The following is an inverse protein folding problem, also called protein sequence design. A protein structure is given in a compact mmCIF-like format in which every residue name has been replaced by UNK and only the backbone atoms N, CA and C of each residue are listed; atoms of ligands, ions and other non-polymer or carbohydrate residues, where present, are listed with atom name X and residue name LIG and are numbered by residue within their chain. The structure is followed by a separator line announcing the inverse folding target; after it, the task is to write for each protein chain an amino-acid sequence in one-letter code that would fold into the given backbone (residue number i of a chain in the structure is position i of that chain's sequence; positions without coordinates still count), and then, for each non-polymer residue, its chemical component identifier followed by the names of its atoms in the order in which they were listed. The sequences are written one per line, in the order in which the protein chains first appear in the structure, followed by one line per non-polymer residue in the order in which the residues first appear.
data_IF_381427008567
#
_entry.id   IF_381427008567
#
_cell.length_a   1.000
_cell.length_b   1.000
_cell.length_c   1.000
_cell.angle_alpha   90.00
_cell.angle_beta   90.00
_cell.angle_gamma   90.00
#
_symmetry.space_group_name_H-M   'P 1'
#
loop_
_entity.id
_entity.type
_entity.pdbx_description
1 polymer ?
#
# COMPACT_ATOMS: atom_id res chain seq x y z
N UNK A 1 12.73 18.01 17.84
CA UNK A 1 13.31 16.44 16.19
C UNK A 1 11.91 16.01 16.80
N UNK A 2 11.45 15.58 15.83
CA UNK A 2 10.31 14.60 15.81
C UNK A 2 10.38 13.54 16.35
N UNK A 3 9.55 13.18 17.42
CA UNK A 3 10.12 11.35 18.05
C UNK A 3 10.10 10.50 17.33
N UNK A 4 10.41 9.32 17.04
CA UNK A 4 10.29 7.65 16.55
C UNK A 4 9.41 7.42 15.76
N UNK A 5 8.75 8.19 16.77
CA UNK A 5 6.87 7.57 16.96
C UNK A 5 6.34 8.27 15.77
N UNK A 6 6.47 9.59 15.70
CA UNK A 6 5.82 10.33 14.60
C UNK A 6 6.37 10.27 13.55
N UNK A 7 7.55 9.96 13.32
CA UNK A 7 8.40 9.52 12.37
C UNK A 7 8.10 8.03 11.64
N UNK A 8 7.74 7.59 11.92
CA UNK A 8 7.06 5.94 11.51
C UNK A 8 6.05 5.61 11.81
N UNK A 9 5.19 6.84 12.42
CA UNK A 9 3.43 6.53 12.05
C UNK A 9 3.20 7.60 11.15
N UNK A 10 4.14 8.72 10.32
CA UNK A 10 4.64 8.93 9.09
C UNK A 10 4.04 8.23 7.65
N UNK A 11 5.62 7.77 8.60
CA UNK A 11 6.02 6.77 6.97
C UNK A 11 4.76 5.56 6.87
N UNK A 12 3.94 4.75 7.94
CA UNK A 12 3.50 3.92 7.53
C UNK A 12 2.23 5.17 6.82
N UNK A 13 1.97 5.42 7.24
CA UNK A 13 0.75 6.34 6.32
C UNK A 13 0.98 6.58 4.83
N UNK A 14 2.40 6.94 4.34
CA UNK A 14 2.81 7.07 3.32
C UNK A 14 3.09 5.84 2.24
N UNK A 15 2.91 4.53 3.21
CA UNK A 15 2.93 3.21 2.36
C UNK A 15 1.58 2.49 2.11
N UNK A 16 0.83 3.03 3.28
CA UNK A 16 -0.96 2.70 3.00
C UNK A 16 -1.43 3.63 2.09
N UNK A 17 -1.21 5.19 1.79
CA UNK A 17 -1.06 5.70 0.62
C UNK A 17 -0.56 5.31 -0.69
N UNK A 18 0.40 4.67 -0.78
CA UNK A 18 0.77 4.38 -1.96
C UNK A 18 0.37 2.98 -2.48
N UNK A 19 0.08 1.84 -1.60
CA UNK A 19 -0.23 0.63 -1.91
C UNK A 19 -1.59 1.02 -2.35
N UNK A 20 -2.56 1.55 -1.80
CA UNK A 20 -3.81 2.73 -2.30
C UNK A 20 -3.52 2.97 -3.96
N UNK A 21 -2.49 3.55 -3.91
CA UNK A 21 -2.52 4.22 -5.45
C UNK A 21 -1.98 3.01 -6.55
N UNK A 22 -1.36 1.70 -5.86
CA UNK A 22 -1.05 0.71 -6.98
C UNK A 22 -2.29 -0.15 -7.05
N UNK A 23 -2.92 -0.85 -6.10
CA UNK A 23 -4.62 -0.48 -6.25
C UNK A 23 -5.17 -0.67 -6.96
N UNK A 24 -5.14 1.20 -7.29
CA UNK A 24 -6.27 1.63 -8.05
C UNK A 24 -5.55 1.22 -9.63
N UNK A 25 -4.50 1.49 -10.34
CA UNK A 25 -3.79 1.34 -10.93
C UNK A 25 -3.98 -0.20 -11.43
N UNK A 26 -4.14 -1.35 -10.36
CA UNK A 26 -3.73 -2.56 -11.11
C UNK A 26 -5.39 -2.92 -11.47
N UNK A 27 -6.82 -1.83 -11.07
CA UNK A 27 -8.50 -2.18 -11.06
C UNK A 27 -8.38 -1.16 -12.70
N UNK A 28 -7.73 -0.01 -12.49
CA UNK A 28 -7.50 0.52 -14.13
C UNK A 28 -6.94 -0.62 -15.07
N UNK A 29 -5.69 -0.95 -14.87
CA UNK A 29 -5.03 -1.64 -15.58
C UNK A 29 -5.96 -3.31 -16.13
N UNK A 30 -6.84 -3.56 -15.65
CA UNK A 30 -7.23 -5.10 -15.60
C UNK A 30 -8.73 -4.28 -16.07
N UNK A 31 -9.50 -3.07 -15.91
CA UNK A 31 -10.64 -3.31 -16.50
C UNK A 31 -9.83 -2.55 -17.69
N UNK A 32 -8.65 -2.09 -18.55
CA UNK A 32 -8.48 -2.05 -19.42
C UNK A 32 -8.73 -2.82 -20.30
N UNK A 33 -7.77 -3.97 -19.68
CA UNK A 33 -7.45 -5.50 -20.69
C UNK A 33 -9.13 -5.90 -20.75
N UNK A 34 -9.79 -6.46 -19.80
CA UNK A 34 -11.27 -6.42 -20.01
C UNK A 34 -12.47 -5.58 -21.34
N UNK A 35 -11.86 -4.70 -21.61
CA UNK A 35 -12.43 -3.62 -22.51
C UNK A 35 -12.13 -3.72 -23.78
N UNK A 36 -10.77 -4.00 -23.75
CA UNK A 36 -9.73 -4.63 -25.36
C UNK A 36 -10.61 -5.64 -25.32
N UNK A 37 -10.90 -6.82 -24.76
CA UNK A 37 -11.05 -8.23 -25.13
C UNK A 37 -12.37 -7.80 -25.39
N UNK A 38 -13.45 -7.42 -24.72
CA UNK A 38 -15.02 -6.95 -25.13
C UNK A 38 -14.87 -6.33 -26.24
N UNK A 39 -14.07 -5.17 -26.78
CA UNK A 39 -13.76 -4.88 -28.08
C UNK A 39 -13.53 -5.30 -29.69
N UNK A 40 -13.29 -6.60 -29.30
CA UNK A 40 -12.43 -7.56 -29.93
C UNK A 40 -10.78 -7.13 -30.85
N UNK A 41 -10.11 -6.07 -29.78
CA UNK A 41 -8.91 -5.70 -30.52
C UNK A 41 -8.24 -6.96 -30.27
N UNK A 42 -6.85 -6.60 -31.00
CA UNK A 42 -5.77 -7.50 -31.82
C UNK A 42 -5.26 -8.28 -30.77
N UNK A 43 -5.04 -9.50 -30.71
CA UNK A 43 -4.69 -10.62 -29.28
C UNK A 43 -3.43 -10.33 -28.96
N UNK A 44 -2.26 -9.76 -29.99
CA UNK A 44 -0.99 -9.54 -29.65
C UNK A 44 -0.84 -8.31 -28.70
N UNK A 45 -2.27 -7.07 -28.71
CA UNK A 45 -2.39 -5.73 -28.63
C UNK A 45 -2.54 -5.93 -26.72
N UNK A 46 -3.71 -6.79 -26.69
CA UNK A 46 -4.37 -7.54 -25.75
C UNK A 46 -3.44 -8.50 -24.46
N UNK A 47 -2.29 -9.05 -25.62
CA UNK A 47 -1.16 -9.67 -24.52
C UNK A 47 -0.30 -8.40 -23.91
N UNK A 48 0.26 -7.49 -24.85
CA UNK A 48 0.79 -6.60 -24.23
C UNK A 48 0.05 -5.78 -23.05
N UNK A 49 -0.86 -5.86 -23.10
CA UNK A 49 -2.15 -4.64 -22.04
C UNK A 49 -2.03 -5.75 -21.13
N UNK A 50 -2.03 -7.21 -20.68
CA UNK A 50 -1.87 -8.22 -19.97
C UNK A 50 -0.11 -7.86 -19.48
N UNK A 51 0.47 -8.15 -20.04
CA UNK A 51 1.75 -8.10 -19.46
C UNK A 51 1.92 -6.87 -18.68
N UNK A 52 1.40 -5.79 -18.95
CA UNK A 52 1.86 -4.39 -18.06
C UNK A 52 0.70 -4.65 -17.18
N UNK A 53 -0.31 -5.08 -16.74
CA UNK A 53 -0.99 -5.25 -15.98
C UNK A 53 -0.16 -6.20 -15.01
N UNK A 54 0.32 -7.23 -15.15
CA UNK A 54 1.20 -8.06 -14.40
C UNK A 54 1.96 -7.59 -13.86
N UNK A 55 2.90 -6.40 -14.35
CA UNK A 55 3.68 -5.89 -13.33
C UNK A 55 3.48 -4.92 -12.59
N UNK A 56 2.40 -4.01 -12.87
CA UNK A 56 1.69 -3.45 -11.66
C UNK A 56 1.24 -3.91 -10.46
N UNK A 57 0.56 -5.73 -10.85
CA UNK A 57 -0.30 -6.54 -9.82
C UNK A 57 1.11 -7.06 -9.11
N UNK A 58 2.42 -6.85 -9.33
CA UNK A 58 3.46 -7.17 -8.93
C UNK A 58 3.72 -6.29 -7.61
N UNK A 59 3.53 -5.15 -7.66
CA UNK A 59 3.60 -3.87 -6.99
C UNK A 59 2.93 -4.28 -5.41
N UNK A 60 2.13 -4.49 -5.40
CA UNK A 60 0.81 -4.64 -4.33
C UNK A 60 1.26 -5.41 -3.26
N UNK A 61 1.49 -7.10 -3.46
CA UNK A 61 2.43 -7.42 -2.37
C UNK A 61 3.83 -7.16 -1.94
N UNK A 62 4.50 -6.32 -2.80
CA UNK A 62 5.75 -5.83 -2.57
C UNK A 62 5.48 -4.44 -1.51
N UNK A 63 4.25 -3.26 -1.39
CA UNK A 63 4.12 -2.62 -0.63
C UNK A 63 3.67 -2.87 0.62
N UNK A 64 2.79 -4.26 0.53
CA UNK A 64 2.31 -4.94 1.44
C UNK A 64 3.11 -5.16 2.38
N UNK A 65 4.49 -6.20 1.95
CA UNK A 65 5.58 -6.41 2.65
C UNK A 65 6.31 -5.33 3.52
N UNK A 66 6.21 -4.25 3.10
CA UNK A 66 7.02 -2.93 3.44
C UNK A 66 5.85 -2.52 4.56
N UNK A 67 4.91 -2.25 4.20
CA UNK A 67 3.80 -1.84 5.27
C UNK A 67 4.14 -2.63 6.65
N UNK A 68 4.23 -4.32 6.42
CA UNK A 68 4.25 -5.13 7.84
C UNK A 68 5.35 -4.94 8.56
N UNK A 69 6.44 -4.59 7.58
CA UNK A 69 7.70 -4.41 8.26
C UNK A 69 7.56 -3.08 9.38
N UNK A 70 7.10 -1.85 8.59
CA UNK A 70 6.96 -0.93 8.98
C UNK A 70 6.38 -0.87 10.45
N UNK A 71 5.18 -1.14 9.83
CA UNK A 71 4.03 -1.61 11.04
C UNK A 71 4.96 -2.27 12.57
N UNK A 72 5.51 -3.27 11.99
CA UNK A 72 5.90 -4.02 13.18
C UNK A 72 7.35 -3.18 13.73
N UNK A 73 7.55 -2.41 13.33
CA UNK A 73 8.42 -1.96 13.81
C UNK A 73 8.62 -0.70 14.59
N UNK A 74 6.87 0.32 14.61
CA UNK A 74 6.41 0.77 14.85
C UNK A 74 5.97 0.58 16.13
N UNK A 75 5.12 -0.50 15.95
CA UNK A 75 4.96 -1.41 17.29
C UNK A 75 5.90 -2.04 17.91
N UNK A 76 6.49 -2.22 18.10
CA UNK A 76 8.01 -1.90 19.23
C UNK A 76 8.31 -1.09 19.82
N UNK A 77 8.02 0.03 19.70
CA UNK A 77 8.46 1.45 20.05
C UNK A 77 7.45 1.99 20.66
N UNK A 78 5.98 1.64 20.48
CA UNK A 78 5.01 2.07 21.30
C UNK A 78 4.58 1.61 22.59
N UNK A 79 5.78 0.45 22.99
CA UNK A 79 5.49 0.50 24.34
C UNK A 79 6.59 0.70 25.67
N UNK A 80 7.35 1.78 24.61
CA UNK A 80 8.09 2.41 25.95
C UNK A 80 7.39 3.41 27.34
N UNK A 81 7.55 3.40 28.35
CA UNK A 81 7.04 4.40 29.35
C UNK A 81 7.04 5.95 28.87
N UNK A 82 7.72 6.82 28.14
CA UNK A 82 7.73 7.91 27.97
C UNK A 82 7.21 8.40 26.80
N UNK A 83 6.32 7.40 26.19
CA UNK A 83 5.89 7.73 24.56
C UNK A 83 4.30 8.44 25.38
N UNK A 84 4.24 9.34 24.01
CA UNK A 84 3.67 10.59 24.04
C UNK A 84 2.32 9.67 23.62
N UNK A 85 0.72 10.12 24.76
CA UNK A 85 0.00 9.52 24.43
C UNK A 85 -1.26 9.91 23.10
N UNK A 86 -0.41 11.08 22.33
CA UNK A 86 -1.22 11.42 21.44
C UNK A 86 -0.52 10.55 20.27
N UNK A 87 0.36 10.68 19.93
CA UNK A 87 1.50 9.95 19.52
C UNK A 87 1.37 8.68 19.33
N UNK A 88 0.87 7.74 20.21
CA UNK A 88 0.32 6.57 20.41
C UNK A 88 -0.73 6.57 20.01
N UNK A 89 -1.59 7.05 20.11
CA UNK A 89 -3.08 7.03 20.11
C UNK A 89 -3.29 6.98 18.40
N UNK A 90 -2.56 7.88 17.73
CA UNK A 90 -2.34 8.45 16.12
C UNK A 90 -1.43 7.37 15.64
N UNK A 91 -0.29 6.82 16.13
CA UNK A 91 -0.11 5.16 15.70
C UNK A 91 -0.71 4.37 15.72
N UNK A 92 -1.39 4.18 16.61
CA UNK A 92 -2.64 3.14 16.55
C UNK A 92 -3.73 3.06 15.90
N UNK A 93 -4.32 4.70 14.89
CA UNK A 93 -5.17 4.46 13.75
C UNK A 93 -4.26 4.14 12.74
N UNK A 94 -3.30 4.58 12.60
CA UNK A 94 -2.58 3.96 11.52
C UNK A 94 -2.18 2.58 11.04
N UNK A 95 -2.03 1.80 12.33
CA UNK A 95 -1.49 0.06 12.38
C UNK A 95 -3.29 -0.52 12.37
N UNK A 96 -4.50 0.50 12.74
CA UNK A 96 -5.44 -0.05 12.19
C UNK A 96 -5.75 0.06 10.45
N UNK A 97 -5.61 1.06 10.21
CA UNK A 97 -5.34 1.55 8.75
C UNK A 97 -4.91 0.57 7.52
N UNK A 98 -3.48 -0.33 8.37
CA UNK A 98 -2.73 -0.79 7.63
C UNK A 98 -3.39 -2.65 7.77
N UNK A 99 -3.91 -2.73 8.77
CA UNK A 99 -5.29 -4.05 9.36
C UNK A 99 -5.88 -3.91 7.95
N UNK A 100 -7.26 -3.31 7.96
CA UNK A 100 -7.93 -2.69 6.66
C UNK A 100 -7.12 -2.65 5.37
N UNK A 101 -6.44 -2.43 5.02
CA UNK A 101 -6.13 -1.83 3.39
C UNK A 101 -6.18 -3.16 2.98
#
# INVERSE_FOLDING_TARGET
MPSQIKIKTSALGRLIKEEKLYKQETAEQAARVEKMKANGEDEYDIKKQIEVLKDTEQMVPVMRKKIDEMKASLEGILGSEDADPTEVQDAKKQIELALSA
#
